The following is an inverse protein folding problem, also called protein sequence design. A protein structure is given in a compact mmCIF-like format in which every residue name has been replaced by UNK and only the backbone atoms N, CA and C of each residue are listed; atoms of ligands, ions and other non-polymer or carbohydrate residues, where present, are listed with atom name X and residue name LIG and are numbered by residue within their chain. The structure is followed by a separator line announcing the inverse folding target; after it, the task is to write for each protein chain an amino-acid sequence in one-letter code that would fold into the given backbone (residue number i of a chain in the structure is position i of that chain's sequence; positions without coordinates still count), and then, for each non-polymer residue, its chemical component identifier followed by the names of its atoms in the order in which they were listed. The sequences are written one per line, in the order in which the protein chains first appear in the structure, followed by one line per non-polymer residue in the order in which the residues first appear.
data_IF_697655855211
#
_entry.id   IF_697655855211
#
_cell.length_a   1.000
_cell.length_b   1.000
_cell.length_c   1.000
_cell.angle_alpha   90.00
_cell.angle_beta   90.00
_cell.angle_gamma   90.00
#
_symmetry.space_group_name_H-M   'P 1'
#
loop_
_entity.id
_entity.type
_entity.pdbx_description
1 polymer ?
#
# COMPACT_ATOMS: atom_id res chain seq x y z
N UNK A 1 -0.60 12.07 13.67
CA UNK A 1 0.85 11.98 12.56
C UNK A 1 0.69 10.91 11.78
N UNK A 2 0.22 10.87 10.78
CA UNK A 2 -0.05 9.36 10.04
C UNK A 2 0.76 9.30 8.71
N UNK A 3 1.59 8.31 9.56
CA UNK A 3 1.66 7.04 8.45
C UNK A 3 2.36 6.79 7.36
N UNK A 4 2.86 7.65 7.24
CA UNK A 4 3.51 7.70 5.28
C UNK A 4 5.14 8.10 6.00
N UNK A 5 6.41 7.17 6.27
CA UNK A 5 7.57 7.61 6.39
C UNK A 5 8.18 7.48 5.01
N UNK A 6 9.14 8.34 4.27
CA UNK A 6 9.83 8.72 2.97
C UNK A 6 10.95 9.30 3.63
N UNK A 7 12.03 8.71 2.41
CA UNK A 7 13.52 9.59 2.87
C UNK A 7 14.11 9.54 0.87
N UNK A 8 15.54 9.84 1.04
CA UNK A 8 16.23 9.99 0.42
C UNK A 8 17.59 9.34 0.54
N UNK A 9 17.29 8.32 -0.19
CA UNK A 9 18.77 7.27 -0.66
C UNK A 9 19.88 8.18 -1.41
N UNK A 10 21.01 7.90 -0.59
CA UNK A 10 22.09 8.34 -1.24
C UNK A 10 23.01 7.17 -2.33
N UNK A 11 22.53 7.71 -3.55
CA UNK A 11 22.50 6.73 -4.91
C UNK A 11 24.64 6.46 -4.86
N UNK A 12 24.98 7.21 -4.60
CA UNK A 12 26.79 6.78 -4.86
C UNK A 12 27.00 5.47 -3.83
N UNK A 13 26.40 5.38 -2.59
CA UNK A 13 26.73 4.80 -1.53
C UNK A 13 25.33 3.37 -1.49
N UNK A 14 24.38 3.68 -1.83
CA UNK A 14 23.01 2.91 -1.65
C UNK A 14 23.43 1.72 -2.67
N UNK A 15 23.13 -0.10 -2.57
CA UNK A 15 22.86 -0.44 -3.54
C UNK A 15 22.04 -1.54 -3.03
N UNK A 16 21.54 -3.02 -3.87
CA UNK A 16 21.24 -4.09 -3.37
C UNK A 16 22.25 -4.64 -1.73
N UNK A 17 23.74 -4.67 -2.60
CA UNK A 17 24.86 -5.30 -1.08
C UNK A 17 24.57 -4.44 0.15
N UNK A 18 24.32 -3.24 -0.12
CA UNK A 18 25.29 -2.21 0.91
C UNK A 18 23.65 -2.23 1.35
N UNK A 19 22.92 -2.03 1.50
CA UNK A 19 21.52 -1.43 1.30
C UNK A 19 21.38 -0.36 0.91
N UNK A 20 19.97 0.65 0.73
CA UNK A 20 19.38 2.35 1.22
C UNK A 20 19.70 2.94 2.21
N UNK A 21 21.25 3.58 1.86
CA UNK A 21 21.84 4.52 3.09
C UNK A 21 21.13 5.70 2.84
N UNK A 22 20.10 6.34 3.62
CA UNK A 22 19.02 7.26 3.65
C UNK A 22 19.35 8.58 4.96
N UNK A 23 20.64 9.50 4.02
CA UNK A 23 20.81 10.47 5.17
C UNK A 23 20.44 11.37 5.49
N UNK A 24 20.13 11.47 6.95
CA UNK A 24 19.61 12.46 7.67
C UNK A 24 18.06 11.61 8.55
N UNK A 25 17.45 10.22 7.22
CA UNK A 25 17.03 9.96 8.42
C UNK A 25 17.14 8.69 9.88
N UNK A 26 16.04 8.48 10.82
CA UNK A 26 16.58 7.94 11.99
C UNK A 26 15.80 6.85 12.43
N UNK A 27 15.46 5.78 11.91
CA UNK A 27 14.89 4.64 12.18
C UNK A 27 14.96 4.44 13.52
N UNK A 28 13.85 5.11 14.42
CA UNK A 28 14.23 4.74 15.65
C UNK A 28 13.52 3.73 16.41
N UNK A 29 13.23 3.32 17.46
CA UNK A 29 12.63 2.51 17.76
C UNK A 29 11.13 2.50 17.67
N UNK A 30 10.88 4.16 17.89
CA UNK A 30 9.54 4.46 17.88
C UNK A 30 8.60 3.91 16.80
N UNK A 31 9.65 4.25 15.28
CA UNK A 31 9.33 3.90 13.74
C UNK A 31 8.70 2.43 13.89
N UNK A 32 9.68 1.48 14.52
CA UNK A 32 9.46 0.10 14.76
C UNK A 32 8.21 -0.44 15.65
N UNK A 33 8.02 0.34 16.11
CA UNK A 33 6.71 -0.33 17.68
C UNK A 33 5.56 0.61 16.67
N UNK A 34 5.85 1.81 16.01
CA UNK A 34 4.57 2.39 15.17
C UNK A 34 4.24 1.49 14.10
N UNK A 35 4.68 1.31 13.25
CA UNK A 35 4.84 0.57 11.99
C UNK A 35 4.18 -1.17 12.83
N UNK A 36 4.48 -2.10 13.35
CA UNK A 36 3.85 -2.97 14.03
C UNK A 36 3.05 -2.76 14.62
N UNK A 37 2.23 -1.84 15.56
CA UNK A 37 0.91 -1.52 16.26
C UNK A 37 0.00 -1.28 15.50
N UNK A 38 0.34 -0.68 14.13
CA UNK A 38 -0.55 -0.35 13.08
C UNK A 38 -0.74 -1.77 12.26
N UNK A 39 0.22 -2.77 12.42
CA UNK A 39 -0.18 -4.06 11.74
C UNK A 39 -0.70 -5.59 12.14
N UNK A 40 -0.12 -5.20 13.63
CA UNK A 40 -0.57 -6.27 14.38
C UNK A 40 -2.23 -6.01 14.63
N UNK A 41 -2.90 -7.38 14.85
CA UNK A 41 -4.40 -7.34 15.17
C UNK A 41 -4.12 -8.22 16.21
N UNK A 42 -4.85 -7.68 17.32
CA UNK A 42 -4.93 -8.06 18.62
C UNK A 42 -3.08 -8.46 19.60
N UNK A 43 -3.05 -8.67 20.45
CA UNK A 43 -2.21 -8.01 21.37
C UNK A 43 -1.08 -9.73 21.38
N UNK A 44 -1.89 -10.93 20.52
CA UNK A 44 -1.20 -11.65 19.79
C UNK A 44 -0.04 -11.20 18.84
N UNK A 45 0.85 -11.29 18.89
CA UNK A 45 2.13 -11.45 18.19
C UNK A 45 1.65 -12.13 17.29
N UNK A 46 1.17 -12.38 16.14
CA UNK A 46 0.50 -13.44 15.20
C UNK A 46 1.67 -12.98 13.64
N UNK A 47 1.87 -14.35 13.34
CA UNK A 47 2.55 -14.10 12.05
C UNK A 47 2.51 -13.08 10.93
N UNK A 48 1.42 -12.46 10.80
CA UNK A 48 0.93 -11.57 10.15
C UNK A 48 1.06 -10.28 10.37
N UNK A 49 1.99 -10.00 11.65
CA UNK A 49 2.43 -8.41 12.16
C UNK A 49 3.60 -8.26 11.43
N UNK A 50 3.93 -6.98 11.02
CA UNK A 50 5.31 -6.23 10.63
C UNK A 50 6.29 -6.31 11.10
N UNK A 51 7.32 -6.78 11.20
CA UNK A 51 8.59 -6.86 11.40
C UNK A 51 9.71 -5.57 11.01
N UNK A 52 10.06 -4.21 11.00
CA UNK A 52 10.45 -3.57 10.30
C UNK A 52 12.34 -3.50 10.76
N UNK A 53 12.55 -4.56 11.72
CA UNK A 53 13.95 -4.81 11.94
C UNK A 53 14.35 -6.48 10.81
N UNK A 54 13.64 -6.63 10.52
CA UNK A 54 13.71 -7.80 9.18
C UNK A 54 13.31 -7.42 7.58
N UNK A 55 14.34 -7.30 6.77
CA UNK A 55 13.73 -7.17 5.29
C UNK A 55 13.24 -7.29 5.08
N UNK A 56 12.81 -9.26 4.98
CA UNK A 56 12.04 -9.64 4.89
C UNK A 56 10.35 -9.62 5.91
N UNK A 57 10.45 -9.04 6.41
CA UNK A 57 9.37 -8.72 7.58
C UNK A 57 8.39 -8.04 7.50
N UNK A 58 7.94 -7.35 5.71
CA UNK A 58 6.55 -7.00 4.83
C UNK A 58 6.31 -5.56 4.80
N UNK A 59 8.01 -4.70 5.16
CA UNK A 59 7.79 -3.54 4.58
C UNK A 59 8.46 -3.58 3.82
N UNK A 60 8.26 -2.47 2.70
CA UNK A 60 8.81 -2.38 1.25
C UNK A 60 8.75 -0.56 0.68
N UNK A 61 10.12 -0.35 0.09
CA UNK A 61 10.83 0.87 -0.14
C UNK A 61 9.87 0.67 -1.81
N UNK A 62 9.24 1.91 -1.99
CA UNK A 62 8.47 2.50 -3.37
C UNK A 62 9.66 3.70 -3.95
N UNK A 63 10.00 3.35 -4.97
CA UNK A 63 11.15 4.32 -5.66
C UNK A 63 9.93 5.28 -6.35
N UNK A 64 10.52 6.61 -6.12
CA UNK A 64 9.50 7.67 -6.66
C UNK A 64 10.85 7.88 -7.87
N UNK A 65 9.46 8.42 -9.24
CA UNK A 65 10.48 8.98 -10.54
C UNK A 65 11.10 7.46 -11.30
N UNK A 66 10.32 6.71 -11.34
CA UNK A 66 10.21 5.12 -11.53
C UNK A 66 9.36 4.56 -12.54
N UNK A 67 9.24 4.60 -13.74
CA UNK A 67 8.77 3.95 -14.32
C UNK A 67 8.15 2.46 -13.87
N UNK A 68 6.66 2.54 -13.25
CA UNK A 68 5.75 1.00 -12.75
C UNK A 68 5.12 0.59 -14.20
N UNK A 69 5.36 -0.39 -14.89
CA UNK A 69 3.96 -1.27 -15.03
C UNK A 69 2.83 -1.67 -13.85
N UNK A 70 2.01 -1.15 -13.44
CA UNK A 70 1.12 -0.90 -12.57
C UNK A 70 0.43 -2.39 -12.62
N UNK A 71 0.53 -2.80 -13.40
CA UNK A 71 -0.34 -4.51 -13.44
C UNK A 71 0.58 -5.76 -12.92
N UNK A 72 2.18 -5.14 -12.81
CA UNK A 72 3.29 -6.12 -12.04
C UNK A 72 3.90 -5.95 -11.04
N UNK A 73 3.99 -4.76 -10.96
CA UNK A 73 5.14 -3.86 -10.00
C UNK A 73 4.82 -4.12 -8.50
N UNK A 74 3.68 -4.11 -7.97
CA UNK A 74 2.91 -4.10 -6.75
C UNK A 74 2.58 -5.01 -6.28
N UNK A 75 2.23 -6.46 -6.72
CA UNK A 75 1.85 -7.14 -6.37
C UNK A 75 0.60 -7.47 -6.77
N UNK A 76 -0.07 -7.03 -7.50
CA UNK A 76 -1.93 -7.25 -8.01
C UNK A 76 -1.67 -8.91 -8.92
N UNK A 77 -0.80 -9.08 -9.59
CA UNK A 77 -1.09 -10.45 -10.65
C UNK A 77 -0.61 -11.44 -10.03
N UNK A 78 0.71 -11.06 -8.50
CA UNK A 78 1.32 -12.53 -8.05
C UNK A 78 2.35 -11.30 -7.18
N UNK A 79 2.81 -11.52 -6.21
CA UNK A 79 4.15 -11.98 -5.54
C UNK A 79 5.90 -11.98 -6.07
N UNK A 80 5.44 -12.36 -7.89
CA UNK A 80 6.95 -13.18 -8.27
C UNK A 80 7.40 -11.75 -9.05
N UNK A 81 8.84 -11.27 -8.69
CA UNK A 81 9.66 -9.94 -9.55
C UNK A 81 8.86 -8.65 -9.38
N UNK A 82 8.57 -8.10 -8.26
CA UNK A 82 8.32 -6.90 -7.71
C UNK A 82 9.08 -5.45 -8.05
N UNK A 83 8.45 -4.54 -8.69
CA UNK A 83 9.52 -3.59 -8.40
C UNK A 83 9.31 -2.97 -7.55
N UNK A 84 9.04 -3.42 -6.71
CA UNK A 84 9.24 -2.65 -4.94
C UNK A 84 10.25 -3.55 -3.91
N UNK A 85 11.02 -2.86 -3.31
CA UNK A 85 12.21 -3.49 -2.83
C UNK A 85 11.59 -3.89 -1.61
N UNK A 86 11.97 -5.01 -0.70
CA UNK A 86 11.78 -5.63 0.52
C UNK A 86 12.58 -4.84 1.43
N UNK A 87 12.10 -4.19 2.45
CA UNK A 87 13.01 -3.34 3.09
C UNK A 87 12.84 -3.78 4.59
N UNK A 88 14.25 -3.51 5.28
CA UNK A 88 14.26 -3.34 6.85
C UNK A 88 15.27 -2.57 7.74
N UNK A 89 15.66 -2.36 8.74
CA UNK A 89 16.85 -1.86 9.41
C UNK A 89 17.96 -2.27 9.47
N UNK A 90 18.92 -1.77 8.74
CA UNK A 90 20.25 -2.84 8.34
C UNK A 90 20.97 -2.87 9.92
N UNK A 91 21.27 -4.52 10.14
CA UNK A 91 21.32 -4.79 11.85
C UNK A 91 20.51 -5.67 12.96
N UNK A 92 19.40 -4.51 11.87
CA UNK A 92 17.83 -5.17 12.98
C UNK A 92 17.79 -4.79 14.07
N UNK A 93 18.15 -5.52 15.32
CA UNK A 93 17.33 -4.58 16.90
C UNK A 93 18.93 -3.90 17.11
N UNK A 94 21.08 -4.11 16.66
CA UNK A 94 21.21 -3.41 17.34
C UNK A 94 21.74 -2.08 15.72
N UNK A 95 21.01 -2.10 14.81
CA UNK A 95 21.09 -1.50 13.94
C UNK A 95 19.87 -0.24 14.14
N UNK A 96 19.13 -0.33 14.53
CA UNK A 96 17.80 0.84 15.55
C UNK A 96 18.83 2.35 15.37
N UNK A 97 18.37 3.10 15.41
CA UNK A 97 18.62 4.70 15.18
C UNK A 97 19.35 5.04 14.18
N UNK A 98 19.95 3.94 13.60
CA UNK A 98 21.01 4.07 12.14
C UNK A 98 19.87 4.86 10.96
N UNK A 99 20.36 5.08 10.39
CA UNK A 99 19.74 5.33 8.97
C UNK A 99 20.06 4.55 7.39
N UNK A 100 19.93 3.38 7.54
CA UNK A 100 20.06 2.53 6.72
C UNK A 100 19.25 1.22 6.53
N UNK A 101 18.66 1.16 5.54
CA UNK A 101 17.80 -0.10 5.76
C UNK A 101 18.49 -1.26 4.60
N UNK A 102 18.52 -2.38 4.91
CA UNK A 102 18.93 -3.37 4.26
C UNK A 102 17.80 -3.91 2.92
N UNK A 103 18.24 -4.58 1.88
CA UNK A 103 17.56 -4.42 1.07
C UNK A 103 17.33 -5.85 0.45
N UNK A 104 16.39 -6.42 -0.07
CA UNK A 104 15.95 -7.94 -0.51
C UNK A 104 15.05 -7.71 -2.13
N UNK A 105 14.76 -8.77 -3.01
CA UNK A 105 14.20 -9.39 -3.74
C UNK A 105 14.17 -8.22 -4.97
N UNK A 106 15.18 -7.29 -4.87
CA UNK A 106 15.09 -6.13 -5.74
C UNK A 106 16.47 -5.67 -7.00
N UNK A 107 17.14 -7.19 -7.52
CA UNK A 107 18.18 -7.15 -8.05
C UNK A 107 17.91 -6.90 -9.26
N UNK A 108 18.75 -5.91 -10.01
CA UNK A 108 18.44 -5.32 -11.48
C UNK A 108 17.79 -4.46 -11.76
N UNK A 109 17.30 -4.06 -10.50
CA UNK A 109 16.22 -2.64 -10.76
C UNK A 109 16.86 -1.55 -10.25
N UNK A 110 16.16 -0.17 -10.87
CA UNK A 110 16.50 0.75 -10.48
C UNK A 110 15.76 0.95 -9.23
N UNK A 111 17.12 1.96 -8.51
CA UNK A 111 17.41 2.68 -7.05
C UNK A 111 17.10 3.77 -8.10
N UNK A 112 15.87 5.05 -7.48
CA UNK A 112 15.89 6.11 -7.21
C UNK A 112 16.21 7.20 -6.24
N UNK A 113 16.18 8.15 -6.03
CA UNK A 113 16.86 9.05 -5.01
C UNK A 113 15.46 8.74 -3.75
N UNK A 114 14.45 9.33 -4.06
CA UNK A 114 13.58 9.42 -3.56
C UNK A 114 12.67 8.47 -2.84
N UNK A 115 12.20 7.70 -1.92
CA UNK A 115 11.35 6.42 -1.95
C UNK A 115 10.39 7.11 -0.55
N UNK A 116 9.00 6.00 -0.60
CA UNK A 116 8.05 5.92 -0.07
C UNK A 116 8.10 4.21 1.05
N UNK A 117 8.53 4.27 2.28
CA UNK A 117 8.19 2.97 3.24
C UNK A 117 6.18 2.49 3.27
N UNK A 118 5.99 1.36 2.64
CA UNK A 118 4.41 0.81 2.48
C UNK A 118 4.76 -0.41 3.10
N UNK A 119 3.96 -0.38 4.22
CA UNK A 119 3.89 -1.77 5.46
C UNK A 119 2.27 -2.32 4.91
N UNK A 120 1.67 -2.02 4.23
CA UNK A 120 0.17 -2.13 3.62
C UNK A 120 -0.06 -2.28 2.37
N UNK A 121 -0.71 -2.74 1.73
CA UNK A 121 -1.29 -2.51 0.30
C UNK A 121 -2.93 -2.12 0.70
N UNK A 122 -4.02 -1.22 -0.38
CA UNK A 122 -5.08 -0.93 -0.18
C UNK A 122 -5.83 -1.10 -1.36
N UNK A 123 -7.18 -1.90 -1.48
CA UNK A 123 -7.52 -1.81 -2.51
C UNK A 123 -9.17 -1.26 -2.29
N UNK A 124 -9.71 -0.64 -3.41
CA UNK A 124 -11.07 -0.01 -3.48
C UNK A 124 -11.50 -1.10 -4.98
N UNK A 125 -12.58 -1.67 -3.90
CA UNK A 125 -13.46 -3.22 -4.64
C UNK A 125 -14.73 -2.84 -4.83
N UNK A 126 -15.76 -2.57 -5.69
CA UNK A 126 -17.15 -3.26 -6.05
C UNK A 126 -17.46 -4.23 -5.93
N UNK A 127 -18.13 -4.60 -4.50
CA UNK A 127 -18.68 -5.83 -4.54
C UNK A 127 -20.33 -6.34 -5.10
N UNK A 128 -20.59 -6.72 -6.05
CA UNK A 128 -21.98 -6.87 -6.08
C UNK A 128 -23.25 -6.81 -5.07
N UNK A 129 -24.14 -6.11 -5.23
CA UNK A 129 -25.64 -6.76 -4.40
C UNK A 129 -25.78 -7.85 -4.27
N UNK A 130 -26.10 -8.57 -3.33
CA UNK A 130 -26.89 -9.74 -2.56
C UNK A 130 -28.49 -10.12 -3.70
N UNK A 131 -29.12 -8.31 -3.30
CA UNK A 131 -30.35 -8.76 -4.05
C UNK A 131 -30.22 -8.70 -5.83
N UNK A 132 -31.07 -9.67 -6.47
CA UNK A 132 -31.21 -10.04 -7.79
C UNK A 132 -31.74 -8.64 -8.22
N UNK A 133 -32.73 -7.84 -8.09
CA UNK A 133 -32.91 -6.67 -8.44
C UNK A 133 -31.52 -5.48 -8.74
N UNK A 134 -30.75 -5.19 -7.45
CA UNK A 134 -29.65 -4.62 -7.78
C UNK A 134 -28.54 -4.97 -8.48
N UNK A 135 -28.53 -6.27 -8.72
CA UNK A 135 -27.67 -6.82 -9.54
C UNK A 135 -28.17 -6.80 -11.01
N UNK A 136 -29.15 -6.72 -11.80
CA UNK A 136 -29.66 -6.25 -13.12
C UNK A 136 -29.68 -4.92 -13.04
N UNK A 137 -29.47 -4.24 -12.44
CA UNK A 137 -29.57 -2.52 -12.28
C UNK A 137 -27.98 -2.16 -12.02
N UNK A 138 -27.13 -3.01 -11.98
CA UNK A 138 -25.45 -2.58 -11.82
C UNK A 138 -25.00 -2.01 -10.21
N UNK A 139 -26.22 -2.23 -9.49
CA UNK A 139 -25.58 -1.92 -8.11
C UNK A 139 -24.61 -2.66 -7.29
N UNK A 140 -24.03 -2.41 -6.47
CA UNK A 140 -22.71 -2.86 -6.19
C UNK A 140 -22.63 -1.63 -4.58
N UNK A 141 -21.94 -2.58 -3.95
CA UNK A 141 -21.15 -1.58 -2.77
C UNK A 141 -19.43 -1.40 -2.40
N UNK A 142 -19.10 -0.16 -2.05
CA UNK A 142 -17.73 -0.04 -2.89
C UNK A 142 -17.11 -0.07 -1.26
N UNK A 143 -15.99 -0.97 -1.54
CA UNK A 143 -15.52 -1.42 -0.07
C UNK A 143 -13.72 -1.17 -0.40
N UNK A 144 -13.26 -0.58 0.67
CA UNK A 144 -11.91 -0.66 1.74
C UNK A 144 -11.67 -1.94 1.77
N UNK A 145 -10.19 -2.58 0.88
CA UNK A 145 -9.49 -3.56 1.84
C UNK A 145 -8.18 -3.10 2.13
N UNK A 146 -8.11 -3.44 3.14
CA UNK A 146 -6.41 -2.76 4.30
C UNK A 146 -5.97 -4.01 4.61
N UNK A 147 -4.68 -3.72 4.92
CA UNK A 147 -3.83 -4.69 5.90
C UNK A 147 -3.49 -6.00 5.36
N UNK A 148 -3.06 -5.94 4.33
CA UNK A 148 -2.71 -6.99 3.40
C UNK A 148 -1.48 -6.40 2.60
N UNK A 149 -0.53 -7.60 1.98
CA UNK A 149 0.29 -7.24 1.50
C UNK A 149 0.77 -8.13 0.83
N UNK A 150 0.41 -7.89 -0.92
CA UNK A 150 0.57 -8.86 -1.91
C UNK A 150 2.44 -8.90 -2.19
N UNK A 151 3.16 -8.38 -1.57
CA UNK A 151 4.41 -9.03 -2.08
C UNK A 151 5.38 -10.05 -0.84
N UNK A 152 4.24 -10.32 0.24
CA UNK A 152 4.37 -11.34 1.11
C UNK A 152 3.13 -12.33 0.35
N UNK A 153 2.81 -12.47 -0.88
CA UNK A 153 1.79 -13.73 -1.32
C UNK A 153 0.01 -13.55 -0.55
N UNK A 154 -0.31 -12.47 0.46
CA UNK A 154 -1.51 -12.07 0.58
C UNK A 154 -2.24 -11.43 -0.14
N UNK A 155 -3.86 -11.83 -0.87
CA UNK A 155 -4.28 -11.06 -1.37
C UNK A 155 -5.80 -10.13 -0.80
N UNK A 156 -5.71 -8.96 -1.08
CA UNK A 156 -6.77 -8.35 -0.73
C UNK A 156 -8.04 -8.96 -0.01
N UNK A 157 -8.52 -10.26 -0.35
CA UNK A 157 -9.52 -11.04 0.33
C UNK A 157 -9.40 -11.34 1.55
N UNK A 158 -7.39 -11.47 1.87
CA UNK A 158 -7.32 -11.98 3.27
C UNK A 158 -6.78 -10.93 4.29
N UNK A 159 -7.08 -9.39 3.59
CA UNK A 159 -6.93 -8.37 4.91
C UNK A 159 -8.43 -8.04 5.06
N UNK A 160 -8.37 -7.07 5.74
CA UNK A 160 -9.27 -6.13 6.24
C UNK A 160 -10.32 -5.89 5.38
N UNK A 161 -11.55 -5.25 5.38
CA UNK A 161 -12.40 -4.63 4.85
C UNK A 161 -13.67 -3.40 5.59
N UNK A 162 -13.93 -1.99 5.29
CA UNK A 162 -14.94 -1.62 5.63
C UNK A 162 -15.46 -0.98 4.67
N UNK A 163 -16.68 -0.85 4.48
CA UNK A 163 -17.48 -0.52 3.26
C UNK A 163 -17.78 1.02 3.25
N UNK A 164 -16.55 1.33 2.29
CA UNK A 164 -16.90 3.23 2.01
C UNK A 164 -18.67 3.91 1.71
N UNK A 165 -19.66 3.00 0.60
CA UNK A 165 -20.10 3.66 0.19
C UNK A 165 -21.29 1.92 0.18
N UNK A 166 -22.46 2.55 0.29
CA UNK A 166 -23.32 1.62 -0.26
C UNK A 166 -24.34 1.76 -1.64
N UNK A 167 -24.69 0.64 -2.40
CA UNK A 167 -26.24 1.38 -3.22
C UNK A 167 -25.26 2.30 -4.34
N UNK A 168 -23.93 2.04 -4.68
CA UNK A 168 -23.16 2.47 -5.81
C UNK A 168 -23.78 2.14 -6.92
N UNK A 169 -23.95 3.11 -7.68
CA UNK A 169 -24.05 2.73 -9.70
C UNK A 169 -23.11 2.61 -10.46
N UNK A 170 -22.09 3.58 -9.97
CA UNK A 170 -21.11 4.55 -10.74
C UNK A 170 -19.72 4.71 -10.02
N UNK A 171 -18.63 3.68 -10.16
CA UNK A 171 -17.15 4.28 -9.54
C UNK A 171 -16.07 4.44 -10.39
N UNK A 172 -16.30 5.62 -10.80
CA UNK A 172 -14.79 5.82 -11.86
C UNK A 172 -13.49 7.18 -11.31
N UNK A 173 -12.66 6.38 -11.43
CA UNK A 173 -11.48 7.86 -11.29
C UNK A 173 -10.22 7.52 -12.33
N UNK A 174 -9.95 8.94 -12.95
CA UNK A 174 -8.87 8.74 -13.52
C UNK A 174 -7.74 10.02 -13.00
N UNK A 175 -6.46 9.81 -13.10
CA UNK A 175 -5.32 10.79 -12.90
C UNK A 175 -4.82 11.04 -14.32
N UNK A 176 -4.72 12.20 -13.82
CA UNK A 176 -4.02 13.21 -15.49
C UNK A 176 -3.81 14.25 -14.94
N UNK A 177 -1.99 14.38 -15.32
CA UNK A 177 -0.91 15.18 -14.79
C UNK A 177 -1.44 15.76 -13.56
N UNK A 178 -1.55 14.78 -12.36
CA UNK A 178 -1.20 14.83 -11.16
C UNK A 178 -2.35 15.22 -10.63
N UNK A 179 -3.31 15.46 -11.12
CA UNK A 179 -4.76 15.54 -10.71
C UNK A 179 -5.75 14.39 -10.92
N UNK A 180 -6.22 13.93 -9.57
CA UNK A 180 -7.08 12.36 -9.84
C UNK A 180 -8.59 13.00 -9.67
N UNK A 181 -9.04 12.86 -10.87
CA UNK A 181 -10.60 13.34 -10.78
C UNK A 181 -11.21 11.94 -10.27
N UNK A 182 -12.41 11.94 -9.27
CA UNK A 182 -13.31 10.89 -8.92
C UNK A 182 -14.48 10.93 -8.94
N UNK A 183 -15.48 10.07 -10.10
CA UNK A 183 -17.13 10.33 -9.80
C UNK A 183 -17.73 9.09 -9.66
N UNK A 184 -18.62 9.50 -8.15
CA UNK A 184 -19.39 8.68 -7.67
C UNK A 184 -21.06 8.97 -7.73
N UNK A 185 -21.96 7.51 -8.57
CA UNK A 185 -22.78 7.90 -8.79
C UNK A 185 -23.47 7.13 -7.64
N UNK A 186 -24.64 7.00 -6.91
CA UNK A 186 -25.27 6.20 -5.77
C UNK A 186 -26.93 6.16 -6.03
N UNK A 187 -27.47 5.09 -5.94
CA UNK A 187 -29.20 5.18 -6.34
C UNK A 187 -29.72 5.22 -4.75
N UNK A 188 -30.08 6.26 -4.56
CA UNK A 188 -31.35 6.19 -3.58
C UNK A 188 -32.40 4.80 -2.90
N UNK A 189 -32.19 4.66 -1.82
CA UNK A 189 -33.25 3.61 -1.12
C UNK A 189 -34.54 4.16 -1.69
N UNK A 190 -35.34 2.60 -2.36
CA UNK A 190 -36.39 2.57 -2.67
C UNK A 190 -36.73 3.98 -3.78
N UNK A 191 -36.28 4.32 -4.39
CA UNK A 191 -36.45 5.75 -5.38
C UNK A 191 -35.64 5.28 -6.87
N UNK A 192 -35.89 5.26 -7.90
CA UNK A 192 -35.03 5.04 -9.33
C UNK A 192 -34.40 6.48 -9.43
N UNK A 193 -34.08 7.57 -8.32
CA UNK A 193 -33.28 8.48 -8.40
C UNK A 193 -31.53 8.14 -8.15
N UNK A 194 -30.76 8.44 -8.96
CA UNK A 194 -29.37 8.40 -8.93
C UNK A 194 -28.43 9.44 -8.73
N UNK A 195 -28.18 9.85 -7.27
CA UNK A 195 -27.24 10.53 -7.81
C UNK A 195 -25.65 10.84 -7.70
N UNK A 196 -25.35 12.04 -8.57
CA UNK A 196 -23.73 11.98 -9.07
C UNK A 196 -23.00 13.04 -8.51
N UNK A 197 -21.85 12.71 -7.71
CA UNK A 197 -20.81 14.02 -7.16
C UNK A 197 -19.30 13.57 -7.89
N UNK A 198 -18.91 14.68 -8.33
CA UNK A 198 -17.29 14.51 -8.88
C UNK A 198 -15.90 15.24 -8.07
N UNK A 199 -15.89 15.01 -7.96
CA UNK A 199 -14.21 16.06 -7.50
C UNK A 199 -12.90 16.02 -8.12
N UNK A 200 -12.14 16.72 -8.14
CA UNK A 200 -11.07 16.78 -8.40
C UNK A 200 -9.97 16.83 -6.89
N UNK A 201 -8.79 15.97 -7.02
CA UNK A 201 -8.18 16.19 -6.10
C UNK A 201 -6.83 16.23 -6.69
N UNK A 202 -6.08 17.28 -5.97
CA UNK A 202 -4.50 17.73 -5.99
C UNK A 202 -3.77 17.38 -5.13
#
# INVERSE_FOLDING_TARGET
KAGRYSGYADLAKSSPATGLISPGSNFTTGVVETIKDLTCKDDTRNSKCVDFKNKDGGVVAIFSDVYYDVQNSFGYKGAGNLDIAKVGIKGGATGVDGDTLEISGFANKQISEQYHLAYTANAIVPEQSQSQADKDNGVFDLNLYYNYKPWMGQGYKTGEKATLVKNVTRFVFTEKNGVIVLKLCMRAKNSEITICKSKAVY
#
